data_IF_839394486016
#
_entry.id   IF_839394486016
#
_cell.length_a   1.000
_cell.length_b   1.000
_cell.length_c   1.000
_cell.angle_alpha   90.00
_cell.angle_beta   90.00
_cell.angle_gamma   90.00
#
_symmetry.space_group_name_H-M   'P 1'
#
loop_
_entity.id
_entity.type
_entity.pdbx_description
1 polymer ?
#
# COMPACT_ATOMS: atom_id res chain seq x y z
N UNK A 1 -28.97 -32.44 10.99
CA UNK A 1 -27.43 -31.42 11.03
C UNK A 1 -27.88 -30.09 11.24
N UNK A 2 -27.89 -29.88 12.48
CA UNK A 2 -27.42 -27.85 12.62
C UNK A 2 -26.20 -27.68 12.60
N UNK A 3 -25.90 -26.21 11.81
CA UNK A 3 -24.95 -25.11 11.78
C UNK A 3 -23.88 -25.17 11.73
N UNK A 4 -22.63 -24.45 10.78
CA UNK A 4 -22.98 -23.18 10.66
C UNK A 4 -22.33 -22.73 9.75
N UNK A 5 -23.19 -21.81 8.52
CA UNK A 5 -22.76 -21.08 7.10
C UNK A 5 -22.51 -19.80 7.58
N UNK A 6 -20.87 -19.48 8.40
CA UNK A 6 -20.31 -18.26 8.70
C UNK A 6 -18.71 -18.50 7.89
N UNK A 7 -18.66 -18.50 6.67
CA UNK A 7 -17.89 -17.95 5.89
C UNK A 7 -18.03 -16.82 5.70
N UNK A 8 -17.86 -15.90 6.47
CA UNK A 8 -17.92 -14.26 6.51
C UNK A 8 -17.12 -13.97 5.78
N UNK A 9 -18.02 -13.48 4.39
CA UNK A 9 -17.74 -12.37 3.98
C UNK A 9 -16.38 -11.21 3.75
N UNK A 10 -15.33 -11.51 2.72
CA UNK A 10 -14.66 -10.85 1.98
C UNK A 10 -14.22 -11.49 0.71
N UNK A 11 -15.64 -11.56 -0.04
CA UNK A 11 -15.88 -10.70 -1.52
C UNK A 11 -14.44 -10.40 -2.19
N UNK A 12 -14.04 -10.99 -3.09
CA UNK A 12 -14.10 -10.71 -4.25
C UNK A 12 -13.84 -9.23 -4.43
N UNK A 13 -12.98 -8.58 -3.97
CA UNK A 13 -12.41 -7.14 -4.68
C UNK A 13 -11.95 -7.62 -6.60
N UNK A 14 -13.17 -8.28 -6.72
CA UNK A 14 -13.10 -8.29 -8.19
C UNK A 14 -13.24 -6.88 -8.45
N UNK A 15 -12.91 -6.41 -9.62
CA UNK A 15 -13.63 -5.16 -10.61
C UNK A 15 -13.59 -4.36 -10.30
N UNK A 16 -12.51 -3.08 -9.89
CA UNK A 16 -13.02 -1.64 -10.16
C UNK A 16 -11.64 -0.77 -10.68
N UNK A 17 -11.61 -0.89 -11.81
CA UNK A 17 -12.48 0.14 -12.92
C UNK A 17 -11.51 1.26 -12.09
N UNK A 18 -10.34 1.82 -12.95
CA UNK A 18 -10.19 2.31 -14.39
C UNK A 18 -9.22 2.32 -14.67
N UNK A 19 -8.52 2.00 -15.84
CA UNK A 19 -7.21 2.27 -16.63
C UNK A 19 -7.66 3.82 -16.74
N UNK A 20 -7.15 4.63 -15.76
CA UNK A 20 -6.90 5.81 -15.99
C UNK A 20 -4.95 6.31 -16.52
N UNK A 21 -5.49 5.76 -18.26
CA UNK A 21 -4.51 6.37 -18.90
C UNK A 21 -3.59 7.30 -18.52
N UNK A 22 -3.37 8.19 -17.70
CA UNK A 22 -2.41 9.05 -17.65
C UNK A 22 -1.46 9.15 -16.23
N UNK A 23 -0.17 8.14 -16.77
CA UNK A 23 1.03 8.14 -15.94
C UNK A 23 0.82 7.85 -14.32
N UNK A 24 0.19 6.59 -14.24
CA UNK A 24 0.23 6.34 -13.08
C UNK A 24 1.62 5.36 -12.43
N UNK A 25 1.58 5.50 -11.25
CA UNK A 25 3.07 4.03 -10.63
C UNK A 25 2.43 3.10 -10.20
N UNK A 26 3.08 1.75 -10.35
CA UNK A 26 2.33 0.75 -9.50
C UNK A 26 3.75 0.58 -8.74
N UNK A 27 3.76 0.80 -6.99
CA UNK A 27 4.44 0.79 -6.44
C UNK A 27 3.59 -0.84 -5.35
N UNK A 28 5.16 -1.21 -4.72
CA UNK A 28 4.92 -2.67 -3.83
C UNK A 28 4.85 -1.96 -2.06
N UNK A 29 4.22 -1.95 -1.92
CA UNK A 29 4.16 -0.92 -0.72
C UNK A 29 4.05 -2.27 0.78
N UNK A 30 4.89 -2.19 1.73
CA UNK A 30 4.81 -3.11 2.47
C UNK A 30 4.92 -2.33 4.21
N UNK A 31 3.91 -2.60 4.31
CA UNK A 31 3.90 -2.57 6.25
C UNK A 31 3.38 -3.17 7.22
N UNK A 32 4.74 -3.66 7.90
CA UNK A 32 5.24 -4.61 8.85
C UNK A 32 4.62 -6.14 8.34
N UNK A 33 5.43 -6.46 6.89
CA UNK A 33 5.22 -7.61 6.52
C UNK A 33 3.94 -7.94 6.15
N UNK A 34 3.16 -7.31 5.56
CA UNK A 34 1.75 -7.48 4.73
C UNK A 34 2.10 -6.48 3.53
N UNK A 35 2.67 -7.04 2.44
CA UNK A 35 2.95 -6.43 1.30
C UNK A 35 1.77 -6.27 0.26
N UNK A 36 1.72 -4.95 -0.41
CA UNK A 36 0.66 -4.69 -1.07
C UNK A 36 0.68 -3.86 -2.16
N UNK A 37 0.49 -4.52 -3.13
CA UNK A 37 0.28 -3.45 -4.82
C UNK A 37 -0.83 -2.36 -4.98
N UNK A 38 -0.27 -1.06 -5.22
CA UNK A 38 -1.33 -0.38 -5.34
C UNK A 38 -0.71 0.62 -6.76
N UNK A 39 -1.63 1.42 -7.06
CA UNK A 39 -1.19 2.32 -8.16
C UNK A 39 -1.29 3.63 -7.31
N UNK A 40 -0.69 4.52 -7.36
CA UNK A 40 -0.46 5.59 -7.36
C UNK A 40 0.48 6.82 -8.03
N UNK A 41 -0.13 8.04 -7.70
CA UNK A 41 0.30 9.25 -8.46
C UNK A 41 1.44 10.10 -7.69
N UNK A 42 1.97 9.44 -6.14
CA UNK A 42 2.90 9.97 -5.06
C UNK A 42 4.29 10.58 -5.87
N UNK A 43 4.76 11.48 -5.85
CA UNK A 43 6.08 11.96 -6.48
C UNK A 43 7.41 11.49 -5.55
N UNK A 44 6.97 10.92 -4.17
CA UNK A 44 7.71 10.44 -3.10
C UNK A 44 7.01 9.61 -2.40
N UNK A 45 8.36 9.22 -1.43
CA UNK A 45 7.80 8.22 -0.13
C UNK A 45 6.95 8.31 0.65
N UNK A 46 7.19 9.87 1.02
CA UNK A 46 6.25 10.90 1.99
C UNK A 46 4.66 11.00 1.43
N UNK A 47 4.48 11.27 0.26
CA UNK A 47 2.93 11.36 -0.52
C UNK A 47 2.64 9.87 -0.06
N UNK A 48 3.62 9.07 -0.55
CA UNK A 48 2.75 7.60 -0.97
C UNK A 48 1.89 7.21 0.44
N UNK A 49 2.91 7.31 1.74
CA UNK A 49 2.57 7.36 2.41
C UNK A 49 1.28 8.15 3.29
N UNK A 50 1.67 8.81 2.74
CA UNK A 50 -0.03 10.01 3.71
C UNK A 50 -0.95 9.75 2.49
N UNK A 51 -0.75 9.30 1.72
CA UNK A 51 -1.94 9.15 0.79
C UNK A 51 -2.76 7.76 1.09
N UNK A 52 -2.24 7.13 2.06
CA UNK A 52 -2.43 5.39 1.81
C UNK A 52 -2.07 5.19 3.80
N UNK A 53 -2.48 6.49 4.43
CA UNK A 53 -3.21 7.12 5.76
C UNK A 53 -1.55 6.42 7.12
N UNK A 54 -0.31 6.09 6.14
CA UNK A 54 0.27 5.22 7.16
C UNK A 54 0.95 6.46 7.73
N UNK A 55 0.92 6.60 8.89
CA UNK A 55 2.04 7.87 9.75
C UNK A 55 3.35 6.80 10.47
N UNK A 56 4.32 7.51 10.06
CA UNK A 56 5.44 6.93 10.34
C UNK A 56 5.92 8.02 11.24
N UNK A 57 6.70 7.41 12.94
CA UNK A 57 7.32 8.04 13.89
C UNK A 57 8.49 7.93 13.68
N UNK A 58 9.12 8.61 14.46
CA UNK A 58 10.75 8.97 14.49
C UNK A 58 11.57 7.40 14.51
N UNK A 59 10.84 6.79 15.62
CA UNK A 59 11.79 5.08 15.80
C UNK A 59 11.67 4.23 14.62
N UNK A 60 10.23 4.32 13.85
CA UNK A 60 10.33 3.62 12.36
C UNK A 60 11.30 3.53 11.33
N UNK A 61 11.16 2.43 10.85
CA UNK A 61 12.59 2.39 9.27
C UNK A 61 11.50 2.71 8.24
N UNK A 62 12.12 3.15 6.70
CA UNK A 62 11.24 3.71 6.41
C UNK A 62 12.16 3.31 5.19
N UNK A 63 12.02 2.32 4.17
CA UNK A 63 12.94 2.47 2.89
C UNK A 63 12.21 1.88 1.38
N UNK A 64 12.81 3.16 0.01
CA UNK A 64 13.94 4.30 0.39
C UNK A 64 12.94 5.34 1.44
N UNK A 65 13.98 6.29 1.84
CA UNK A 65 13.84 7.09 2.62
C UNK A 65 12.76 8.16 2.16
N UNK A 66 11.66 8.77 3.41
CA UNK A 66 10.73 9.84 2.93
C UNK A 66 11.67 10.83 1.80
N UNK A 67 10.61 11.25 1.04
CA UNK A 67 11.10 12.01 0.04
C UNK A 67 12.14 11.75 -1.31
N UNK A 68 12.55 10.16 -0.92
CA UNK A 68 13.01 9.34 -1.84
C UNK A 68 11.87 9.51 -3.38
N UNK A 69 12.21 9.91 -4.34
CA UNK A 69 11.01 9.99 -5.59
C UNK A 69 10.46 8.19 -5.79
N UNK A 70 9.48 8.15 -5.92
CA UNK A 70 8.70 7.03 -6.72
C UNK A 70 8.97 6.60 -8.33
N UNK A 71 9.41 5.81 -8.56
CA UNK A 71 8.79 5.26 -9.97
C UNK A 71 8.18 3.73 -9.98
N UNK A 72 7.85 3.17 -11.40
CA UNK A 72 7.12 2.15 -11.56
C UNK A 72 7.77 1.21 -11.30
N UNK A 73 7.34 0.19 -10.60
CA UNK A 73 8.09 -0.95 -9.93
C UNK A 73 8.44 -0.97 -8.51
N UNK A 74 8.47 0.38 -7.75
CA UNK A 74 9.37 0.89 -6.69
C UNK A 74 8.72 -0.63 -5.89
N UNK A 75 9.49 -0.49 -4.72
CA UNK A 75 8.91 -1.61 -3.39
C UNK A 75 8.83 -0.18 -2.03
N UNK A 76 8.43 0.16 -1.52
CA UNK A 76 8.45 0.83 -0.35
C UNK A 76 8.35 -0.24 1.10
N UNK A 77 9.16 -0.12 1.66
CA UNK A 77 9.41 -1.14 3.07
C UNK A 77 8.89 -0.32 4.33
N UNK A 78 8.21 -0.15 4.85
CA UNK A 78 7.91 0.66 6.57
C UNK A 78 7.54 -0.61 7.71
N UNK A 79 8.71 -0.37 8.64
CA UNK A 79 8.55 -1.21 9.95
C UNK A 79 8.56 -0.04 10.96
N UNK A 80 7.59 -0.38 11.14
CA UNK A 80 7.40 0.34 12.71
C UNK A 80 7.38 0.12 14.05
N UNK A 81 8.12 0.51 15.16
CA UNK A 81 8.26 0.14 16.44
C UNK A 81 7.14 0.14 17.60
N UNK A 82 6.43 -1.03 17.42
CA UNK A 82 5.38 -1.40 17.95
C UNK A 82 5.88 -2.66 19.15
#
# INVERSE_FOLDING_TARGET
RRLVPQALVVAILAGGTTAFVACDKAVTLDVDGTPRTLHTFADDVDELLADQGVTVSAHDTVSPALGSALADGDEVVVRAWR
#
